data_IF_855105985529
#
_entry.id   IF_855105985529
#
_cell.length_a   1.000
_cell.length_b   1.000
_cell.length_c   1.000
_cell.angle_alpha   90.00
_cell.angle_beta   90.00
_cell.angle_gamma   90.00
#
_symmetry.space_group_name_H-M   'P 1'
#
loop_
_entity.id
_entity.type
_entity.pdbx_description
1 polymer ?
#
# COMPACT_ATOMS: atom_id res chain seq x y z
N UNK A 1 -9.92 8.68 -68.76
CA UNK A 1 -10.18 9.32 -67.46
C UNK A 1 -10.06 7.70 -66.29
N UNK A 2 -10.21 7.39 -66.51
CA UNK A 2 -10.10 5.77 -65.36
C UNK A 2 -8.59 5.72 -64.67
N UNK A 3 -7.49 5.49 -66.01
CA UNK A 3 -6.13 5.15 -65.45
C UNK A 3 -5.12 5.95 -64.29
N UNK A 4 -5.72 7.55 -64.57
CA UNK A 4 -5.51 8.48 -63.46
C UNK A 4 -5.78 8.44 -61.94
N UNK A 5 -6.72 7.99 -62.46
CA UNK A 5 -7.88 7.27 -60.85
C UNK A 5 -7.03 6.37 -59.88
N UNK A 6 -6.82 5.37 -60.98
CA UNK A 6 -6.00 4.06 -60.33
C UNK A 6 -4.89 4.75 -59.69
N UNK A 7 -3.89 5.45 -60.55
CA UNK A 7 -2.73 5.58 -60.26
C UNK A 7 -2.49 6.07 -59.14
N UNK A 8 -3.04 7.26 -58.75
CA UNK A 8 -3.71 8.12 -57.63
C UNK A 8 -3.75 7.02 -56.65
N UNK A 9 -4.75 6.47 -56.14
CA UNK A 9 -5.33 5.18 -55.47
C UNK A 9 -3.92 4.06 -54.73
N UNK A 10 -3.46 3.77 -56.10
CA UNK A 10 -2.05 3.11 -55.87
C UNK A 10 -1.16 4.20 -55.14
N UNK A 11 -1.17 5.13 -54.90
CA UNK A 11 -0.43 6.25 -54.56
C UNK A 11 -0.27 6.17 -53.40
N UNK A 12 -2.17 6.62 -52.71
CA UNK A 12 -2.51 6.41 -51.59
C UNK A 12 -2.75 5.36 -50.70
N UNK A 13 -2.57 4.64 -51.17
CA UNK A 13 -2.08 2.85 -50.58
C UNK A 13 -0.96 2.84 -50.49
N UNK A 14 0.04 3.06 -50.88
CA UNK A 14 1.47 3.35 -50.71
C UNK A 14 2.02 3.70 -49.61
N UNK A 15 1.11 5.26 -49.73
CA UNK A 15 1.75 6.73 -48.35
C UNK A 15 1.21 5.79 -47.15
N UNK A 16 -0.32 5.30 -47.35
CA UNK A 16 -0.75 4.74 -46.17
C UNK A 16 0.18 3.45 -45.56
N UNK A 17 0.28 2.35 -46.72
CA UNK A 17 1.17 1.67 -45.99
C UNK A 17 2.56 1.83 -45.19
N UNK A 18 3.47 2.62 -46.14
CA UNK A 18 4.22 3.68 -45.56
C UNK A 18 4.33 3.70 -43.73
N UNK A 19 3.75 5.04 -43.83
CA UNK A 19 2.90 5.45 -42.60
C UNK A 19 2.86 3.86 -41.59
N UNK A 20 1.99 3.02 -42.03
CA UNK A 20 1.72 2.20 -41.21
C UNK A 20 2.92 1.43 -40.33
N UNK A 21 3.72 1.41 -41.64
CA UNK A 21 5.04 0.72 -41.36
C UNK A 21 5.80 1.35 -40.17
N UNK A 22 6.11 3.17 -40.33
CA UNK A 22 6.98 3.69 -39.82
C UNK A 22 5.89 3.78 -38.12
N UNK A 23 4.76 3.68 -37.97
CA UNK A 23 4.04 3.45 -37.21
C UNK A 23 4.22 2.49 -36.14
N UNK A 24 4.67 1.54 -36.12
CA UNK A 24 4.91 0.11 -36.48
C UNK A 24 5.95 0.18 -35.82
N UNK A 25 7.21 0.67 -36.53
CA UNK A 25 8.75 0.39 -36.23
C UNK A 25 8.79 1.64 -34.99
N UNK A 26 7.78 2.98 -34.93
CA UNK A 26 7.88 3.68 -33.55
C UNK A 26 6.95 3.33 -32.54
N UNK A 27 6.21 2.21 -32.77
CA UNK A 27 5.64 1.77 -31.43
C UNK A 27 6.58 0.37 -31.04
N UNK A 28 7.49 -0.40 -31.78
CA UNK A 28 8.12 -1.25 -31.35
C UNK A 28 9.75 -0.74 -31.04
N UNK A 29 10.01 0.55 -30.97
CA UNK A 29 11.21 1.13 -30.75
C UNK A 29 11.01 2.01 -29.07
N UNK A 30 9.60 1.92 -29.02
CA UNK A 30 8.93 2.84 -27.93
C UNK A 30 8.82 1.92 -27.04
N UNK A 31 8.43 0.26 -27.73
CA UNK A 31 8.43 -0.90 -26.52
C UNK A 31 9.21 -1.20 -26.05
N UNK A 32 10.27 -1.56 -27.14
CA UNK A 32 11.19 -2.13 -26.40
C UNK A 32 11.92 -0.73 -25.54
N UNK A 33 12.52 0.47 -25.94
CA UNK A 33 13.15 1.36 -24.46
C UNK A 33 11.91 1.10 -23.32
N UNK A 34 10.42 1.33 -23.32
CA UNK A 34 10.07 1.22 -22.25
C UNK A 34 10.29 -0.45 -21.21
N UNK A 35 10.49 -1.72 -22.01
CA UNK A 35 10.84 -2.76 -21.25
C UNK A 35 12.03 -2.44 -20.69
N UNK A 36 13.36 -1.77 -21.53
CA UNK A 36 14.63 -1.49 -21.21
C UNK A 36 14.31 -1.03 -19.75
N UNK A 37 14.17 0.38 -19.85
CA UNK A 37 14.13 1.41 -18.72
C UNK A 37 13.30 0.75 -17.07
N UNK A 38 12.07 -0.54 -17.68
CA UNK A 38 11.52 -0.75 -16.00
C UNK A 38 12.47 -1.30 -15.82
N UNK A 39 13.32 -2.99 -16.77
CA UNK A 39 14.43 -3.40 -16.26
C UNK A 39 15.47 -2.95 -15.35
N UNK A 40 16.01 -1.49 -16.07
CA UNK A 40 16.89 -0.45 -15.27
C UNK A 40 16.61 0.10 -13.86
N UNK A 41 15.36 0.38 -14.14
CA UNK A 41 14.76 0.78 -12.62
C UNK A 41 14.65 0.03 -11.34
N UNK A 42 14.35 -1.52 -12.30
CA UNK A 42 14.33 -2.37 -11.50
C UNK A 42 15.24 -3.11 -10.37
N UNK A 43 16.31 -3.33 -11.33
CA UNK A 43 17.58 -4.41 -11.36
C UNK A 43 18.59 -3.98 -9.93
N UNK A 44 18.31 -2.63 -9.88
CA UNK A 44 18.55 -2.11 -8.42
C UNK A 44 18.36 -2.72 -7.53
N UNK A 45 16.92 -2.87 -7.14
CA UNK A 45 16.36 -3.97 -6.12
C UNK A 45 15.39 -2.85 -4.99
N UNK A 46 15.81 -1.79 -5.59
CA UNK A 46 15.32 0.01 -4.65
C UNK A 46 14.08 0.71 -5.36
N UNK A 47 13.47 0.90 -4.98
CA UNK A 47 12.37 1.77 -5.21
C UNK A 47 12.45 2.68 -4.52
N UNK A 48 12.51 3.91 -5.28
CA UNK A 48 13.29 5.52 -4.34
C UNK A 48 13.96 4.63 -2.94
N UNK A 49 13.56 5.35 -1.69
CA UNK A 49 14.10 4.29 -0.28
C UNK A 49 13.98 3.56 0.09
N UNK A 50 12.89 2.71 -0.54
CA UNK A 50 12.80 1.39 -0.25
C UNK A 50 13.04 -0.07 -0.65
N UNK A 51 13.57 -0.56 0.15
CA UNK A 51 14.48 -2.34 -0.84
C UNK A 51 13.73 -3.44 -1.01
N UNK A 52 13.32 -3.50 -2.41
CA UNK A 52 12.60 -4.82 -2.86
C UNK A 52 12.86 -5.92 -2.92
N UNK A 53 12.22 -6.64 -2.27
CA UNK A 53 12.65 -8.52 -2.90
C UNK A 53 12.51 -8.66 -3.97
N UNK A 54 13.17 -10.01 -4.35
CA UNK A 54 12.83 -10.53 -5.65
C UNK A 54 11.73 -10.79 -6.28
N UNK A 55 10.94 -11.29 -5.39
CA UNK A 55 9.21 -11.35 -5.95
C UNK A 55 8.63 -10.23 -6.15
N UNK A 56 8.52 -9.58 -5.25
CA UNK A 56 7.90 -8.05 -5.77
C UNK A 56 8.43 -7.20 -6.65
N UNK A 57 10.13 -7.17 -7.38
CA UNK A 57 10.65 -7.25 -8.26
C UNK A 57 10.29 -7.69 -9.53
N UNK A 58 9.95 -8.91 -9.50
CA UNK A 58 9.57 -10.37 -10.76
C UNK A 58 8.15 -9.34 -11.17
N UNK A 59 7.13 -9.40 -9.85
CA UNK A 59 6.03 -9.20 -10.09
C UNK A 59 5.77 -7.70 -10.58
N UNK A 60 6.19 -6.76 -10.33
CA UNK A 60 6.56 -5.24 -10.83
C UNK A 60 6.86 -5.30 -12.85
N UNK A 61 8.29 -6.20 -12.74
CA UNK A 61 8.63 -6.08 -13.83
C UNK A 61 7.06 -6.83 -14.77
N UNK A 62 7.11 -7.95 -14.47
CA UNK A 62 5.54 -8.55 -15.33
C UNK A 62 4.41 -7.86 -15.01
N UNK A 63 3.91 -7.23 -14.27
CA UNK A 63 2.84 -6.17 -14.50
C UNK A 63 2.94 -4.69 -15.06
N UNK A 64 4.15 -4.38 -15.53
CA UNK A 64 4.20 -3.55 -16.55
C UNK A 64 4.96 -3.86 -17.55
N UNK A 65 5.33 -4.93 -17.86
CA UNK A 65 5.58 -5.08 -19.50
C UNK A 65 4.72 -6.10 -20.42
N UNK A 66 4.27 -7.05 -19.53
CA UNK A 66 3.12 -8.11 -20.03
C UNK A 66 1.99 -8.44 -20.26
N UNK A 67 1.33 -7.90 -21.32
CA UNK A 67 0.40 -7.51 -21.91
C UNK A 67 -0.71 -9.08 -21.86
N UNK A 68 -0.86 -9.51 -20.57
CA UNK A 68 -1.52 -10.82 -20.10
C UNK A 68 -2.70 -10.78 -19.57
N UNK A 69 -3.23 -9.20 -19.41
CA UNK A 69 -4.29 -9.35 -18.71
C UNK A 69 -5.75 -8.60 -19.86
N UNK A 70 -7.03 -9.07 -19.76
CA UNK A 70 -8.38 -8.69 -20.70
C UNK A 70 -8.33 -7.24 -20.40
N UNK A 71 -8.34 -6.17 -21.58
CA UNK A 71 -8.80 -4.65 -21.23
C UNK A 71 -10.66 -4.59 -21.50
N UNK A 72 -10.84 -3.53 -21.12
CA UNK A 72 -12.53 -3.15 -21.68
C UNK A 72 -12.12 -2.66 -23.18
N UNK A 73 -11.27 -2.14 -23.73
CA UNK A 73 -11.30 -2.07 -25.11
C UNK A 73 -10.65 -3.00 -25.83
N UNK A 74 -11.23 -4.31 -25.44
CA UNK A 74 -10.84 -6.23 -26.25
C UNK A 74 -9.60 -6.49 -26.53
N UNK A 75 -8.48 -5.27 -26.11
CA UNK A 75 -7.33 -5.47 -26.51
C UNK A 75 -6.61 -6.02 -25.20
N UNK A 76 -5.07 -6.79 -25.05
CA UNK A 76 -5.07 -7.40 -23.99
C UNK A 76 -3.87 -5.92 -23.04
N UNK A 77 -3.74 -5.66 -22.11
CA UNK A 77 -2.81 -5.02 -21.46
C UNK A 77 -2.36 -5.19 -20.26
N UNK A 78 -1.24 -4.56 -19.77
CA UNK A 78 -0.26 -4.89 -18.77
C UNK A 78 -1.20 -5.05 -17.20
N UNK A 79 -0.58 -4.95 -16.40
CA UNK A 79 -1.39 -5.43 -14.71
C UNK A 79 -2.16 -3.86 -14.18
N UNK A 80 -0.87 -2.97 -14.68
CA UNK A 80 -1.00 -1.73 -14.14
C UNK A 80 -2.49 -1.33 -14.93
N UNK A 81 -2.31 -0.93 -16.43
CA UNK A 81 -3.71 -0.60 -16.87
C UNK A 81 -4.70 -1.57 -16.46
N UNK A 82 -5.09 -3.09 -16.48
CA UNK A 82 -6.14 -3.68 -16.22
C UNK A 82 -6.33 -3.11 -14.91
N UNK A 83 -5.98 -2.98 -13.63
CA UNK A 83 -6.04 -2.36 -12.52
C UNK A 83 -6.19 -0.94 -12.81
N UNK A 84 -6.25 -0.08 -13.08
CA UNK A 84 -6.89 1.20 -13.44
C UNK A 84 -8.46 1.06 -13.82
N UNK A 85 -8.36 0.12 -15.07
CA UNK A 85 -9.45 0.07 -15.88
C UNK A 85 -10.63 -0.68 -14.78
N UNK A 86 -10.13 -1.80 -14.38
CA UNK A 86 -10.85 -2.46 -12.87
C UNK A 86 -11.87 -1.55 -12.52
N UNK A 87 -10.71 -0.65 -11.10
CA UNK A 87 -11.10 -0.16 -10.20
C UNK A 87 -12.18 0.94 -10.99
N UNK A 88 -12.15 1.65 -12.95
CA UNK A 88 -12.47 2.83 -13.05
C UNK A 88 -14.35 2.13 -13.96
N UNK A 89 -13.99 1.39 -13.46
CA UNK A 89 -15.53 0.88 -14.64
C UNK A 89 -16.06 -0.68 -14.09
N UNK A 90 -15.34 -1.47 -13.63
CA UNK A 90 -16.19 -3.10 -13.48
C UNK A 90 -15.94 -2.97 -11.85
N UNK A 91 -15.19 -2.43 -10.96
CA UNK A 91 -15.41 -2.49 -9.80
C UNK A 91 -15.16 -1.00 -8.96
N UNK A 92 -15.82 -0.30 -8.86
CA UNK A 92 -15.54 1.07 -8.57
C UNK A 92 -14.52 1.60 -7.25
N UNK A 93 -13.73 1.62 -7.27
CA UNK A 93 -12.99 2.44 -6.30
C UNK A 93 -12.32 3.58 -6.00
N UNK A 94 -13.30 4.19 -6.27
CA UNK A 94 -12.96 5.90 -6.76
C UNK A 94 -11.85 6.32 -5.21
N UNK A 95 -11.61 5.98 -4.43
CA UNK A 95 -10.82 6.84 -3.62
C UNK A 95 -9.11 5.70 -3.28
N UNK A 96 -9.55 4.25 -4.03
CA UNK A 96 -7.95 4.15 -4.25
C UNK A 96 -7.44 4.45 -5.51
N UNK A 97 -8.53 5.05 -6.74
CA UNK A 97 -7.93 5.80 -8.01
C UNK A 97 -7.48 7.35 -7.32
N UNK A 98 -8.31 7.75 -6.35
CA UNK A 98 -7.95 8.95 -6.13
C UNK A 98 -6.60 8.81 -5.74
N UNK A 99 -6.15 8.34 -4.72
CA UNK A 99 -4.79 8.30 -4.25
C UNK A 99 -3.52 7.86 -4.81
N UNK A 100 -4.01 7.01 -6.00
CA UNK A 100 -3.24 6.16 -7.09
C UNK A 100 -2.96 7.77 -8.58
N UNK A 101 -3.92 8.65 -8.52
CA UNK A 101 -3.84 9.78 -9.44
C UNK A 101 -2.98 10.77 -8.58
N UNK A 102 -3.14 10.83 -7.37
CA UNK A 102 -2.12 12.04 -6.29
C UNK A 102 -1.06 11.53 -6.43
N UNK A 103 -0.96 10.25 -6.47
CA UNK A 103 0.63 9.74 -6.13
C UNK A 103 1.31 9.94 -7.77
N UNK A 104 0.53 9.78 -8.95
CA UNK A 104 0.95 9.85 -9.95
C UNK A 104 0.94 11.78 -10.09
N UNK A 105 0.19 12.53 -9.60
CA UNK A 105 0.47 13.59 -9.83
C UNK A 105 1.53 14.30 -9.34
N UNK A 106 1.44 13.97 -8.04
CA UNK A 106 2.64 14.65 -7.03
C UNK A 106 2.87 13.35 -5.93
N UNK A 107 3.69 13.00 -6.53
CA UNK A 107 4.71 12.26 -5.50
C UNK A 107 5.24 12.51 -3.98
N UNK A 108 5.76 13.59 -4.24
CA UNK A 108 6.45 14.23 -3.06
C UNK A 108 5.43 14.70 -1.83
N UNK A 109 4.75 15.32 -2.35
CA UNK A 109 3.30 15.81 -1.62
C UNK A 109 2.54 14.54 -0.96
N UNK A 110 2.01 13.56 -1.79
CA UNK A 110 1.24 12.34 -1.26
C UNK A 110 2.43 11.55 -0.18
N UNK A 111 3.49 11.32 -0.50
CA UNK A 111 4.32 10.87 0.24
C UNK A 111 4.32 11.75 1.67
N UNK A 112 4.96 12.82 1.84
CA UNK A 112 5.30 14.07 2.77
C UNK A 112 3.66 13.70 3.48
N UNK A 113 2.50 13.94 2.90
CA UNK A 113 1.66 13.70 3.90
C UNK A 113 1.30 12.43 4.67
N UNK A 114 1.58 11.03 3.76
CA UNK A 114 1.93 9.56 4.56
C UNK A 114 2.90 9.74 5.51
N UNK A 115 3.42 10.28 5.76
CA UNK A 115 5.39 10.43 6.53
C UNK A 115 4.45 11.48 7.38
N UNK A 116 3.72 12.49 6.98
CA UNK A 116 3.14 13.26 8.52
C UNK A 116 2.30 12.72 9.00
N UNK A 117 0.91 11.77 8.68
CA UNK A 117 0.43 10.83 9.70
C UNK A 117 1.03 9.42 10.25
N UNK A 118 2.17 9.00 9.78
CA UNK A 118 2.88 7.67 10.35
C UNK A 118 3.71 8.57 11.52
N UNK A 119 4.14 9.49 11.52
CA UNK A 119 4.87 10.81 12.88
C UNK A 119 3.68 10.77 13.86
N UNK A 120 2.51 11.52 13.53
CA UNK A 120 1.44 11.66 14.51
C UNK A 120 1.26 10.19 15.02
N UNK A 121 0.96 9.12 13.87
CA UNK A 121 0.63 8.00 15.12
C UNK A 121 2.14 7.69 16.22
N UNK A 122 2.72 7.67 15.53
CA UNK A 122 3.94 7.54 16.67
C UNK A 122 4.01 7.99 17.97
N UNK A 123 3.93 9.27 17.62
CA UNK A 123 3.64 10.69 18.66
C UNK A 123 2.33 10.31 19.72
N UNK A 124 1.20 9.52 19.17
CA UNK A 124 0.19 9.53 19.94
C UNK A 124 0.43 8.09 20.47
N UNK A 125 1.51 7.15 20.22
CA UNK A 125 1.35 6.02 20.95
C UNK A 125 2.76 6.33 22.22
N UNK A 126 3.64 6.78 21.76
CA UNK A 126 4.59 7.75 23.03
C UNK A 126 4.05 8.16 24.11
N UNK A 127 2.87 9.78 23.90
CA UNK A 127 1.99 9.80 24.60
C UNK A 127 1.48 9.26 25.60
N UNK A 128 0.41 8.09 24.46
CA UNK A 128 -0.57 7.32 25.36
C UNK A 128 0.96 6.61 26.63
N UNK A 129 2.11 5.90 26.12
CA UNK A 129 2.69 5.14 26.66
C UNK A 129 3.03 6.15 27.94
N UNK A 130 3.33 7.20 27.89
CA UNK A 130 4.25 8.20 29.01
C UNK A 130 3.06 8.80 29.85
N UNK A 131 1.67 8.70 29.38
CA UNK A 131 0.72 8.81 30.65
C UNK A 131 -0.24 7.88 31.60
N UNK A 132 0.58 6.36 30.47
CA UNK A 132 0.37 5.04 31.20
C UNK A 132 1.51 4.57 32.36
N UNK A 133 2.63 5.15 31.95
CA UNK A 133 3.98 4.92 33.21
C UNK A 133 3.75 6.30 34.13
N UNK A 134 2.85 7.76 33.88
CA UNK A 134 2.74 8.67 34.59
C UNK A 134 1.67 8.02 35.80
N UNK A 135 0.74 7.25 35.55
CA UNK A 135 -0.11 6.93 35.94
C UNK A 135 0.14 5.95 36.75
N UNK A 136 1.23 5.09 36.47
CA UNK A 136 2.00 4.20 36.99
C UNK A 136 2.72 4.75 38.27
N UNK A 137 3.65 5.68 37.69
CA UNK A 137 4.48 5.89 38.69
C UNK A 137 3.49 6.54 40.15
N UNK A 138 2.37 7.46 39.10
CA UNK A 138 1.60 8.18 40.53
C UNK A 138 1.09 6.77 41.67
N UNK A 139 0.44 6.12 41.54
CA UNK A 139 0.73 4.68 41.97
C UNK A 139 1.39 4.32 42.80
N UNK A 140 3.17 4.41 42.49
CA UNK A 140 3.93 4.01 42.64
C UNK A 140 4.71 4.75 44.00
N UNK A 141 4.73 6.06 44.26
CA UNK A 141 5.26 7.12 44.90
C UNK A 141 4.43 7.64 45.97
N UNK A 142 3.26 7.31 46.91
CA UNK A 142 3.03 7.94 47.45
C UNK A 142 3.00 6.90 48.95
N UNK A 143 3.91 6.11 49.07
CA UNK A 143 4.03 4.89 49.79
C UNK A 143 4.68 4.98 51.09
N UNK A 144 5.45 6.43 51.59
CA UNK A 144 6.27 6.88 52.46
C UNK A 144 5.93 7.50 53.35
N UNK A 145 4.57 8.04 53.72
CA UNK A 145 4.42 9.26 54.33
C UNK A 145 3.15 8.64 55.06
N UNK A 146 2.32 7.46 54.55
CA UNK A 146 1.49 6.58 55.55
C UNK A 146 1.93 5.03 56.24
N UNK A 147 2.91 5.06 56.48
CA UNK A 147 3.93 3.78 57.79
C UNK A 147 4.04 4.48 58.77
N UNK A 148 3.40 5.29 59.09
CA UNK A 148 3.61 6.13 60.74
C UNK A 148 2.24 5.77 61.43
N UNK A 149 1.25 6.92 60.57
CA UNK A 149 0.15 6.23 61.33
C UNK A 149 -0.91 4.79 61.52
N UNK A 150 -0.30 4.05 60.75
CA UNK A 150 -0.89 2.61 60.89
C UNK A 150 -1.15 1.26 61.55
N UNK A 151 0.07 1.69 62.54
CA UNK A 151 0.55 0.62 63.35
C UNK A 151 0.09 0.60 64.43
N UNK A 152 -1.08 1.47 64.96
CA UNK A 152 -1.76 1.63 66.49
C UNK A 152 -3.26 1.37 66.32
N UNK A 153 -3.91 0.75 65.00
CA UNK A 153 -4.80 0.45 65.03
C UNK A 153 -5.42 -0.55 64.50
N UNK A 154 -5.16 -1.72 64.22
CA UNK A 154 -5.93 -3.14 63.85
C UNK A 154 -5.51 -4.62 64.46
N UNK A 155 -5.94 -4.82 65.76
CA UNK A 155 -5.56 -6.09 65.92
C UNK A 155 -7.34 -6.72 66.01
N UNK A 156 -7.46 -7.25 64.84
CA UNK A 156 -9.07 -7.80 64.18
C UNK A 156 -8.28 -9.28 64.36
N UNK A 157 -8.45 -10.12 64.74
CA UNK A 157 -8.33 -11.48 65.11
C UNK A 157 -8.94 -12.05 63.94
N UNK A 158 -8.05 -12.89 62.90
CA UNK A 158 -8.91 -13.52 62.10
C UNK A 158 -8.86 -15.14 62.87
N UNK A 159 -10.55 -15.60 62.88
CA UNK A 159 -10.74 -16.74 63.29
C UNK A 159 -10.23 -17.82 62.11
N UNK A 160 -10.61 -19.23 62.64
CA UNK A 160 -9.76 -19.50 62.06
C UNK A 160 -11.43 -20.42 61.43
N UNK A 161 -11.79 -20.64 60.62
CA UNK A 161 -12.58 -21.48 59.47
C UNK A 161 -13.16 -22.79 60.31
N UNK A 162 -13.85 -23.49 60.71
CA UNK A 162 -14.04 -25.45 61.00
C UNK A 162 -14.85 -25.80 60.01
N UNK A 163 -14.75 -27.19 59.51
CA UNK A 163 -14.74 -27.87 58.76
C UNK A 163 -16.10 -28.49 58.84
N UNK A 164 -17.09 -28.16 58.10
CA UNK A 164 -18.43 -29.17 58.07
C UNK A 164 -18.39 -30.36 58.07
N UNK A 165 -18.80 -31.46 58.94
CA UNK A 165 -18.86 -32.87 58.80
C UNK A 165 -19.76 -33.59 57.70
N UNK A 166 -19.19 -34.15 57.17
CA UNK A 166 -19.98 -34.85 55.97
C UNK A 166 -20.82 -36.25 56.18
N UNK A 167 -21.24 -36.31 57.07
CA UNK A 167 -22.17 -37.73 57.55
C UNK A 167 -23.18 -36.93 58.29
N UNK A 168 -23.94 -35.98 57.51
CA UNK A 168 -25.41 -35.47 57.89
C UNK A 168 -26.57 -35.42 56.78
N UNK A 169 -26.50 -37.39 57.01
CA UNK A 169 -27.78 -37.49 56.55
C UNK A 169 -27.60 -38.94 56.22
N UNK A 170 -28.76 -39.84 57.73
CA UNK A 170 -29.90 -40.95 57.19
C UNK A 170 -31.05 -41.00 58.81
#
# INVERSE_FOLDING_TARGET
FKPKLDKMQEKVVAQKLKEQELKKKQQEQASQQYMKNVYETLKEGTLGDIKVDRKTQAMLYNGLVQPNYPSVSGRNTNLLGHLLEKYQFVEPNYQLISEALWLLQDPAGYKAKIMDKGAQKSVEKTVRKLKSEQSNVGGSSLGVTKAEEASAKKSSKRKIQRPTNIFKRI
#
